data_IF_779076863638
#
_entry.id   IF_779076863638
#
_cell.length_a   1.000
_cell.length_b   1.000
_cell.length_c   1.000
_cell.angle_alpha   90.00
_cell.angle_beta   90.00
_cell.angle_gamma   90.00
#
_symmetry.space_group_name_H-M   'P 1'
#
loop_
_entity.id
_entity.type
_entity.pdbx_description
1 polymer ?
#
# COMPACT_ATOMS: atom_id res chain seq x y z
N UNK A 1 -1.01 -15.08 2.38
CA UNK A 1 -1.01 -16.03 3.51
C UNK A 1 -2.61 -15.71 4.11
N UNK A 2 -2.97 -17.01 4.24
CA UNK A 2 -4.41 -17.01 5.04
C UNK A 2 -4.25 -16.23 6.40
N UNK A 3 -5.50 -15.64 7.04
CA UNK A 3 -5.32 -15.51 8.71
C UNK A 3 -5.94 -15.99 9.40
N UNK A 4 -6.34 -16.28 10.55
CA UNK A 4 -6.49 -16.85 11.69
C UNK A 4 -8.19 -16.66 11.47
N UNK A 5 -8.66 -15.04 11.21
CA UNK A 5 -10.15 -14.90 11.00
C UNK A 5 -10.48 -14.63 9.34
N UNK A 6 -10.26 -15.84 8.36
CA UNK A 6 -10.39 -15.66 7.24
C UNK A 6 -11.26 -14.95 6.33
N UNK A 7 -12.15 -14.29 7.44
CA UNK A 7 -13.29 -12.72 6.94
C UNK A 7 -12.88 -11.90 6.65
N UNK A 8 -11.30 -11.60 6.59
CA UNK A 8 -10.96 -10.12 6.57
C UNK A 8 -9.93 -9.92 5.72
N UNK A 9 -9.53 -9.12 5.01
CA UNK A 9 -8.43 -8.93 4.09
C UNK A 9 -7.90 -7.39 4.00
N UNK A 10 -6.97 -8.00 4.39
CA UNK A 10 -5.86 -6.72 4.06
C UNK A 10 -5.08 -6.95 3.25
N UNK A 11 -5.06 -5.50 2.28
CA UNK A 11 -4.23 -5.24 0.95
C UNK A 11 -2.92 -4.50 1.15
N UNK A 12 -1.61 -4.96 0.45
CA UNK A 12 -0.56 -4.52 1.08
C UNK A 12 0.04 -4.41 -0.78
N UNK A 13 0.06 -3.08 -1.40
CA UNK A 13 0.17 -3.17 -2.86
C UNK A 13 1.58 -1.90 -3.18
N UNK A 14 1.88 -1.89 -4.26
CA UNK A 14 2.93 -1.00 -4.89
C UNK A 14 2.84 -1.63 -6.28
N UNK A 15 3.19 -0.71 -7.37
CA UNK A 15 3.53 -0.45 -8.57
C UNK A 15 4.79 -0.38 -8.87
N UNK A 16 5.37 -1.70 -10.12
CA UNK A 16 6.31 -1.65 -10.71
C UNK A 16 6.58 -1.59 -11.84
N UNK A 17 5.55 -0.54 -12.40
CA UNK A 17 6.00 0.08 -13.88
C UNK A 17 6.71 1.54 -13.36
N UNK A 18 7.35 2.28 -14.30
CA UNK A 18 7.91 3.72 -13.89
C UNK A 18 7.77 4.49 -15.35
N UNK A 19 7.76 5.85 -14.88
CA UNK A 19 7.68 6.71 -15.65
C UNK A 19 8.87 6.18 -16.82
N UNK A 20 8.54 6.27 -18.39
CA UNK A 20 9.46 6.23 -19.29
C UNK A 20 10.44 7.57 -19.04
N UNK A 21 11.69 6.51 -19.29
CA UNK A 21 12.90 7.34 -19.50
C UNK A 21 13.65 7.97 -17.88
N UNK A 22 12.84 7.36 -16.94
CA UNK A 22 13.23 7.59 -15.67
C UNK A 22 14.02 6.27 -15.08
N UNK A 23 14.42 6.24 -14.01
CA UNK A 23 15.14 5.08 -13.09
C UNK A 23 14.51 4.10 -12.66
N UNK A 24 13.69 4.78 -12.11
CA UNK A 24 12.68 4.15 -11.56
C UNK A 24 13.07 3.62 -10.25
N UNK A 25 14.45 4.11 -9.08
CA UNK A 25 14.79 3.75 -8.07
C UNK A 25 14.15 3.70 -6.92
N UNK A 26 13.44 4.47 -6.83
CA UNK A 26 13.05 5.20 -6.06
C UNK A 26 11.61 4.99 -6.20
N UNK A 27 10.79 5.86 -7.71
CA UNK A 27 9.16 5.61 -7.99
C UNK A 27 9.35 4.11 -9.35
N UNK A 28 8.59 2.79 -8.69
CA UNK A 28 8.72 2.74 -7.35
C UNK A 28 9.64 1.41 -7.04
N UNK A 29 10.71 1.00 -7.43
CA UNK A 29 11.61 -0.26 -7.24
C UNK A 29 11.72 0.18 -5.38
N UNK A 30 11.42 1.17 -5.20
CA UNK A 30 11.94 1.17 -3.18
C UNK A 30 10.84 0.06 -2.42
N UNK A 31 9.49 0.60 -3.19
CA UNK A 31 8.22 -0.01 -2.92
C UNK A 31 8.11 -1.52 -3.24
N UNK A 32 8.76 -1.93 -4.28
CA UNK A 32 8.79 -3.46 -4.74
C UNK A 32 9.98 -3.81 -3.74
N UNK A 33 10.84 -3.67 -3.52
CA UNK A 33 11.99 -4.18 -2.59
C UNK A 33 11.45 -4.24 -1.31
N UNK A 34 10.31 -3.41 -0.64
CA UNK A 34 9.73 -3.82 0.74
C UNK A 34 8.73 -4.47 0.00
N UNK A 35 7.96 -4.80 -0.57
CA UNK A 35 7.21 -5.57 -0.81
C UNK A 35 7.46 -7.40 -0.90
N UNK A 36 8.67 -7.16 -1.78
CA UNK A 36 9.45 -9.10 -1.84
C UNK A 36 10.03 -8.86 -0.25
N UNK A 37 10.46 -7.46 0.43
CA UNK A 37 10.94 -8.44 1.76
C UNK A 37 9.86 -9.21 2.89
N UNK A 38 8.90 -8.00 2.73
CA UNK A 38 7.65 -8.54 3.48
C UNK A 38 7.01 -9.91 2.82
N UNK A 39 7.24 -10.06 2.05
CA UNK A 39 7.20 -11.52 1.53
C UNK A 39 7.58 -12.57 2.03
N UNK A 40 9.05 -11.95 1.74
CA UNK A 40 9.58 -13.06 2.80
C UNK A 40 9.70 -13.50 4.39
N UNK A 41 9.57 -12.06 4.67
CA UNK A 41 9.36 -12.06 6.40
C UNK A 41 8.34 -13.08 6.80
N UNK A 42 7.13 -13.00 6.18
CA UNK A 42 5.94 -13.26 5.97
C UNK A 42 5.82 -15.12 5.76
N UNK A 43 6.76 -15.26 5.03
CA UNK A 43 6.94 -16.38 4.63
C UNK A 43 8.19 -17.12 5.26
N UNK A 44 9.18 -16.53 5.99
CA UNK A 44 9.86 -17.51 7.17
C UNK A 44 10.03 -17.42 8.27
N UNK A 45 8.71 -15.91 8.80
CA UNK A 45 8.94 -16.05 10.33
C UNK A 45 7.34 -16.88 10.73
N UNK A 46 6.81 -17.73 10.27
CA UNK A 46 5.86 -18.27 10.71
C UNK A 46 4.98 -17.57 11.54
N UNK A 47 4.87 -16.38 10.64
CA UNK A 47 3.51 -15.47 11.53
C UNK A 47 2.19 -16.17 10.91
N UNK A 48 1.47 -16.08 12.15
CA UNK A 48 -0.10 -16.21 12.13
C UNK A 48 -0.33 -14.87 12.22
N UNK A 49 -1.02 -14.52 10.80
CA UNK A 49 -1.73 -12.80 11.25
C UNK A 49 -3.00 -13.57 11.18
N UNK A 50 -3.80 -11.93 11.50
CA UNK A 50 -5.00 -11.69 12.11
C UNK A 50 -5.68 -11.71 10.85
N UNK A 51 -5.28 -11.17 9.60
CA UNK A 51 -6.07 -11.05 8.82
C UNK A 51 -5.05 -11.78 7.64
N UNK A 52 -6.14 -11.93 6.66
CA UNK A 52 -5.75 -12.53 5.40
C UNK A 52 -4.98 -11.27 4.37
N UNK A 53 -3.41 -11.39 4.12
CA UNK A 53 -2.55 -10.29 3.24
C UNK A 53 -2.52 -10.62 2.16
N UNK A 54 -3.18 -9.86 1.31
CA UNK A 54 -2.81 -10.45 0.23
C UNK A 54 -1.62 -8.91 -0.42
N UNK A 55 -0.76 -9.57 -1.14
CA UNK A 55 0.50 -8.47 -1.96
C UNK A 55 0.20 -8.36 -3.21
N UNK A 56 0.11 -7.62 -3.50
CA UNK A 56 0.28 -6.72 -4.85
C UNK A 56 1.07 -6.40 -5.41
N UNK A 57 1.51 -6.50 -6.92
CA UNK A 57 2.76 -5.29 -7.76
C UNK A 57 1.68 -5.37 -8.42
N UNK A 58 0.87 -4.00 -8.77
CA UNK A 58 0.46 -3.37 -9.72
C UNK A 58 1.45 -2.85 -11.44
N UNK A 59 0.53 -2.65 -11.84
CA UNK A 59 0.88 -2.39 -13.41
C UNK A 59 0.07 -1.15 -13.63
N UNK A 60 1.22 -0.31 -15.22
CA UNK A 60 0.32 0.88 -15.30
C UNK A 60 -0.25 1.95 -14.13
N UNK A 61 0.50 2.10 -12.96
CA UNK A 61 0.35 3.58 -12.25
C UNK A 61 0.66 4.44 -12.62
N UNK A 62 1.49 4.71 -13.59
CA UNK A 62 1.86 5.83 -14.59
C UNK A 62 1.36 5.68 -15.11
N UNK A 63 -0.26 5.14 -15.79
CA UNK A 63 -0.82 5.56 -16.85
C UNK A 63 -2.02 5.47 -16.16
N UNK A 64 -2.75 6.61 -15.55
CA UNK A 64 -3.66 6.51 -14.23
C UNK A 64 -3.87 5.26 -13.49
N UNK A 65 -3.46 4.70 -12.71
CA UNK A 65 -3.37 3.80 -11.86
C UNK A 65 -4.60 2.50 -12.43
N UNK A 66 -4.44 1.89 -13.66
CA UNK A 66 -5.33 1.47 -14.56
C UNK A 66 -5.11 -0.16 -13.72
N UNK A 67 -4.15 -0.81 -13.03
CA UNK A 67 -3.58 -2.26 -12.55
C UNK A 67 -4.27 -2.40 -10.99
N UNK A 68 -4.45 -1.08 -10.56
CA UNK A 68 -4.97 -0.97 -9.30
C UNK A 68 -6.58 -1.25 -9.15
N UNK A 69 -6.86 -0.20 -10.77
CA UNK A 69 -8.33 -0.24 -10.74
C UNK A 69 -9.33 -1.61 -10.89
N UNK A 70 -8.36 -2.50 -12.32
CA UNK A 70 -8.52 -3.28 -12.43
C UNK A 70 -8.65 -4.67 -11.46
N UNK A 71 -7.75 -4.36 -10.66
CA UNK A 71 -7.68 -5.39 -9.33
C UNK A 71 -9.10 -5.24 -8.23
N UNK A 72 -9.45 -4.10 -7.89
CA UNK A 72 -9.71 -3.54 -6.87
C UNK A 72 -11.54 -4.36 -7.98
N UNK A 73 -12.05 -3.40 -8.88
CA UNK A 73 -13.12 -3.90 -9.79
C UNK A 73 -13.72 -4.99 -9.71
N UNK A 74 -12.41 -6.11 -10.39
CA UNK A 74 -12.75 -7.59 -10.86
C UNK A 74 -12.55 -8.15 -10.30
N UNK A 75 -11.23 -8.23 -9.56
CA UNK A 75 -10.72 -9.41 -8.57
C UNK A 75 -11.18 -9.15 -7.28
N UNK A 76 -11.23 -7.82 -6.55
CA UNK A 76 -11.43 -7.96 -5.07
C UNK A 76 -12.70 -7.53 -4.93
N UNK A 77 -13.96 -6.85 -5.13
CA UNK A 77 -14.77 -6.71 -5.21
C UNK A 77 -15.88 -7.68 -6.03
N UNK A 78 -15.37 -7.46 -7.31
CA UNK A 78 -16.15 -8.43 -8.37
C UNK A 78 -16.10 -10.18 -8.23
N UNK A 79 -15.12 -10.43 -7.78
CA UNK A 79 -14.56 -11.99 -7.11
C UNK A 79 -14.36 -12.41 -6.13
N UNK A 80 -13.14 -11.87 -5.19
CA UNK A 80 -13.19 -12.62 -4.11
C UNK A 80 -13.92 -12.14 -2.85
N UNK A 81 -14.34 -10.77 -3.17
CA UNK A 81 -15.58 -11.23 -1.94
C UNK A 81 -16.76 -11.50 -1.49
N UNK A 82 -17.61 -11.12 -2.97
CA UNK A 82 -18.42 -11.77 -3.19
C UNK A 82 -18.88 -13.33 -3.04
N UNK A 83 -17.37 -14.03 -3.73
CA UNK A 83 -17.20 -15.56 -3.02
C UNK A 83 -17.24 -16.16 -1.82
N UNK A 84 -16.15 -15.55 -1.30
CA UNK A 84 -16.09 -15.61 0.19
C UNK A 84 -17.03 -14.99 1.66
N UNK A 85 -17.56 -13.56 1.06
CA UNK A 85 -18.29 -12.99 2.37
C UNK A 85 -17.37 -12.31 3.17
N UNK A 86 -15.82 -12.44 2.51
CA UNK A 86 -15.21 -11.64 3.25
C UNK A 86 -14.50 -10.26 3.31
N UNK A 87 -14.64 -9.57 4.65
CA UNK A 87 -14.67 -7.47 4.56
C UNK A 87 -13.00 -7.03 4.24
N UNK A 88 -12.62 -6.06 3.61
CA UNK A 88 -11.81 -5.24 2.91
C UNK A 88 -11.57 -4.50 4.52
N UNK A 89 -10.36 -4.97 5.30
CA UNK A 89 -9.83 -4.19 6.26
C UNK A 89 -9.07 -2.94 6.02
N UNK A 90 -8.72 -2.45 4.35
CA UNK A 90 -8.43 -1.46 3.95
C UNK A 90 -7.55 -2.30 2.86
N UNK A 91 -6.70 -0.83 2.82
CA UNK A 91 -5.08 -1.01 1.73
C UNK A 91 -4.18 -0.28 1.99
N UNK A 92 -2.34 -0.73 2.41
CA UNK A 92 -1.08 -0.13 2.96
C UNK A 92 -0.86 0.01 1.40
N UNK A 93 -0.72 1.14 0.78
CA UNK A 93 0.36 1.36 -0.60
C UNK A 93 1.54 1.98 -0.14
N UNK A 94 2.64 1.31 -1.09
CA UNK A 94 3.83 1.56 -0.55
C UNK A 94 4.32 2.30 -1.57
N UNK A 95 4.95 3.80 -1.84
CA UNK A 95 5.27 4.14 -2.90
C UNK A 95 6.30 5.45 -2.70
N UNK A 96 7.40 5.39 -3.33
CA UNK A 96 8.37 6.26 -3.21
C UNK A 96 8.97 6.04 -1.73
N UNK A 97 9.47 5.12 -1.13
CA UNK A 97 9.80 5.26 0.43
C UNK A 97 10.99 5.60 1.00
N UNK A 98 11.86 5.79 0.00
CA UNK A 98 13.67 6.50 -0.17
C UNK A 98 13.25 7.42 0.53
N UNK A 99 12.46 8.70 0.15
CA UNK A 99 12.47 9.84 0.12
C UNK A 99 12.07 10.39 1.97
N UNK A 100 12.57 9.25 2.76
CA UNK A 100 12.57 9.55 4.22
C UNK A 100 13.19 10.76 5.09
N UNK A 101 12.74 11.64 5.62
CA UNK A 101 13.38 12.56 6.27
C UNK A 101 12.77 12.99 7.79
N UNK A 102 13.60 13.05 8.60
CA UNK A 102 13.43 12.54 9.73
C UNK A 102 13.91 14.69 10.75
N UNK A 103 13.26 15.42 9.91
CA UNK A 103 14.11 17.01 9.96
C UNK A 103 12.50 17.27 10.19
N UNK A 104 12.36 18.44 11.36
CA UNK A 104 11.00 18.77 11.84
C UNK A 104 10.73 19.87 10.58
N UNK A 105 9.21 19.58 10.30
CA UNK A 105 8.70 20.33 9.56
C UNK A 105 8.80 19.88 8.25
N UNK A 106 10.02 18.56 7.69
CA UNK A 106 10.03 18.09 6.52
C UNK A 106 8.85 17.88 5.52
N UNK A 107 7.91 16.88 6.56
CA UNK A 107 7.02 16.09 5.85
C UNK A 107 5.44 17.44 5.78
N UNK A 108 4.85 17.49 4.59
CA UNK A 108 4.16 17.82 4.95
C UNK A 108 2.49 17.92 4.07
N UNK A 109 1.72 17.83 4.15
CA UNK A 109 0.12 17.39 3.15
C UNK A 109 -0.70 18.93 2.95
N UNK A 110 -0.67 18.96 2.00
CA UNK A 110 -1.56 20.18 1.16
C UNK A 110 -2.86 20.54 2.52
N UNK A 111 -3.45 21.71 2.34
CA UNK A 111 -4.33 21.88 2.95
C UNK A 111 -5.86 21.97 2.44
N UNK A 112 -5.65 21.03 2.01
CA UNK A 112 -7.33 20.58 1.06
C UNK A 112 -7.48 19.22 2.43
N UNK A 113 -5.95 18.59 2.78
CA UNK A 113 -6.44 17.44 3.34
C UNK A 113 -6.79 17.78 5.03
N UNK A 114 -6.51 18.62 5.04
CA UNK A 114 -6.71 19.03 6.66
C UNK A 114 -8.48 19.25 7.02
N UNK A 115 -9.31 19.35 6.23
CA UNK A 115 -10.64 19.43 6.35
C UNK A 115 -11.15 17.61 6.40
N UNK A 116 -10.24 16.72 5.82
CA UNK A 116 -10.82 15.53 5.15
C UNK A 116 -10.09 14.69 6.35
N UNK A 117 -9.06 14.98 6.92
CA UNK A 117 -7.76 13.78 7.90
C UNK A 117 -7.17 14.70 9.04
N UNK A 118 -7.92 15.62 9.34
CA UNK A 118 -6.86 16.82 9.87
C UNK A 118 -6.44 16.50 11.35
N UNK A 119 -6.52 15.14 11.64
CA UNK A 119 -5.33 14.64 13.17
C UNK A 119 -4.59 14.04 12.01
N UNK A 120 -4.39 12.98 11.30
CA UNK A 120 -3.22 12.71 10.30
C UNK A 120 -2.29 13.79 9.31
N UNK A 121 -2.64 15.09 9.27
CA UNK A 121 -2.35 16.37 8.95
C UNK A 121 -1.70 17.14 9.74
N UNK A 122 -2.14 17.09 10.90
CA UNK A 122 -1.66 17.55 11.98
C UNK A 122 -0.23 16.85 12.10
N UNK A 123 -0.25 15.63 12.17
CA UNK A 123 0.95 14.71 12.75
C UNK A 123 1.92 14.19 11.93
N UNK A 124 1.58 14.25 10.72
CA UNK A 124 2.45 14.66 9.27
C UNK A 124 3.31 15.77 9.19
N UNK A 125 2.75 16.73 9.45
CA UNK A 125 3.27 18.23 9.35
C UNK A 125 4.03 18.22 10.97
N UNK A 126 4.12 17.83 11.88
CA UNK A 126 4.75 17.83 12.77
C UNK A 126 5.68 16.92 13.06
N UNK A 127 6.23 15.98 11.81
CA UNK A 127 6.68 14.26 12.13
C UNK A 127 6.02 13.50 13.56
N UNK A 128 5.16 14.10 13.77
CA UNK A 128 4.73 12.78 15.09
C UNK A 128 4.06 11.68 14.95
N UNK A 129 3.96 11.30 13.56
CA UNK A 129 3.34 10.34 12.59
C UNK A 129 4.11 9.55 12.34
N UNK A 130 5.32 9.35 12.56
CA UNK A 130 6.42 8.11 11.90
C UNK A 130 6.87 7.88 13.14
#
# INVERSE_FOLDING_TARGET
MWGTSGDNILVVGVHWDTVRNTGGLDDNGSGMSALLELARVLNHGKCVTKFTIILVAFDLEESASQGSLVFVQDFLLGSLLKSTGAKTQGAIILDSILQFNDTEGSQSMGKEWGRLVPEAVEKINTNQGM
#
